data_IF_948986544829
#
_entry.id   IF_948986544829
#
_cell.length_a   1.000
_cell.length_b   1.000
_cell.length_c   1.000
_cell.angle_alpha   90.00
_cell.angle_beta   90.00
_cell.angle_gamma   90.00
#
_symmetry.space_group_name_H-M   'P 1'
#
loop_
_entity.id
_entity.type
_entity.pdbx_description
1 polymer ?
#
# COMPACT_ATOMS: atom_id res chain seq x y z
N UNK A 1 -73.24 9.95 -20.44
CA UNK A 1 -73.39 9.79 -22.22
C UNK A 1 -71.75 8.77 -21.81
N UNK A 2 -71.80 8.04 -21.77
CA UNK A 2 -70.73 7.18 -22.89
C UNK A 2 -69.21 7.16 -21.63
N UNK A 3 -68.77 6.72 -20.63
CA UNK A 3 -68.46 5.16 -20.33
C UNK A 3 -67.81 4.93 -21.59
N UNK A 4 -66.39 4.20 -21.39
CA UNK A 4 -65.02 3.30 -21.52
C UNK A 4 -64.07 3.08 -20.74
N UNK A 5 -64.44 1.83 -19.73
CA UNK A 5 -64.06 0.52 -19.97
C UNK A 5 -62.25 0.10 -20.68
N UNK A 6 -62.09 -0.03 -19.62
CA UNK A 6 -60.33 -0.77 -19.84
C UNK A 6 -60.34 -2.03 -20.40
N UNK A 7 -59.34 -2.77 -20.99
CA UNK A 7 -58.76 -3.65 -20.24
C UNK A 7 -57.32 -4.04 -20.04
N UNK A 8 -56.42 -4.11 -19.33
CA UNK A 8 -55.37 -5.33 -18.21
C UNK A 8 -55.39 -6.08 -19.13
N UNK A 9 -53.99 -5.92 -19.50
CA UNK A 9 -53.17 -7.33 -20.24
C UNK A 9 -52.11 -7.02 -19.53
N UNK A 10 -52.33 -8.66 -18.77
CA UNK A 10 -51.03 -9.35 -18.21
C UNK A 10 -50.18 -10.74 -19.20
N UNK A 11 -48.91 -9.95 -19.09
CA UNK A 11 -47.61 -11.07 -19.63
C UNK A 11 -46.64 -11.64 -18.61
N UNK A 12 -47.19 -12.92 -18.09
CA UNK A 12 -46.24 -13.87 -17.40
C UNK A 12 -45.36 -14.51 -18.14
N UNK A 13 -43.53 -14.14 -17.28
CA UNK A 13 -42.77 -14.41 -17.92
C UNK A 13 -42.73 -16.31 -16.87
N UNK A 14 -42.43 -16.82 -18.07
CA UNK A 14 -42.11 -18.26 -17.35
C UNK A 14 -41.14 -19.90 -18.94
N UNK A 15 -40.34 -18.92 -18.64
CA UNK A 15 -39.10 -20.84 -19.20
C UNK A 15 -39.01 -21.28 -20.43
N UNK A 16 -37.89 -20.80 -20.58
CA UNK A 16 -37.24 -21.32 -21.83
C UNK A 16 -36.22 -22.32 -21.42
N UNK A 17 -36.07 -23.98 -21.55
CA UNK A 17 -35.26 -24.54 -21.19
C UNK A 17 -33.81 -24.90 -22.06
N UNK A 18 -33.13 -25.66 -21.43
CA UNK A 18 -31.92 -26.39 -22.02
C UNK A 18 -31.19 -26.49 -23.45
N UNK A 19 -30.20 -25.36 -23.80
CA UNK A 19 -28.92 -26.68 -23.83
C UNK A 19 -27.93 -25.99 -24.54
N UNK A 20 -26.90 -25.97 -23.87
CA UNK A 20 -25.58 -26.47 -24.23
C UNK A 20 -25.11 -25.46 -25.47
N UNK A 21 -24.42 -24.38 -25.42
CA UNK A 21 -23.01 -23.61 -26.10
C UNK A 21 -22.01 -24.36 -25.07
N UNK A 22 -20.79 -24.88 -25.21
CA UNK A 22 -20.05 -25.09 -24.99
C UNK A 22 -18.85 -23.38 -24.85
N UNK A 23 -19.10 -23.53 -23.66
CA UNK A 23 -18.28 -22.13 -22.78
C UNK A 23 -17.05 -22.39 -23.22
N UNK A 24 -16.03 -21.85 -23.67
CA UNK A 24 -14.64 -21.80 -24.09
C UNK A 24 -13.85 -21.68 -22.81
N UNK A 25 -13.59 -23.08 -21.64
CA UNK A 25 -12.65 -22.71 -21.09
C UNK A 25 -12.24 -21.23 -21.33
N UNK A 26 -11.96 -20.44 -19.78
CA UNK A 26 -11.03 -19.72 -19.46
C UNK A 26 -9.52 -19.95 -19.54
N UNK A 27 -8.98 -19.33 -20.39
CA UNK A 27 -7.30 -19.70 -20.06
C UNK A 27 -7.16 -19.79 -18.76
N UNK A 28 -6.01 -21.71 -18.52
CA UNK A 28 -6.32 -21.51 -17.08
C UNK A 28 -4.92 -20.41 -16.62
N UNK A 29 -5.82 -19.80 -15.72
CA UNK A 29 -4.93 -18.72 -14.76
C UNK A 29 -3.56 -19.26 -14.85
N UNK A 30 -2.89 -18.57 -15.63
CA UNK A 30 -1.34 -18.63 -15.53
C UNK A 30 -1.15 -18.89 -13.76
N UNK A 31 -0.58 -20.20 -13.82
CA UNK A 31 0.16 -20.23 -12.00
C UNK A 31 1.66 -18.98 -12.91
N UNK A 32 1.57 -18.09 -11.66
CA UNK A 32 1.99 -16.70 -11.43
C UNK A 32 3.27 -17.34 -10.60
N UNK A 33 3.88 -17.72 -11.29
CA UNK A 33 5.37 -18.20 -10.88
C UNK A 33 6.02 -17.11 -10.67
N UNK A 34 5.79 -16.58 -9.52
CA UNK A 34 5.83 -15.67 -8.62
C UNK A 34 7.36 -15.68 -7.34
N UNK A 35 8.63 -16.07 -7.77
CA UNK A 35 9.35 -15.76 -7.53
C UNK A 35 9.70 -14.69 -7.20
N UNK A 36 8.69 -13.72 -6.34
CA UNK A 36 8.79 -12.62 -5.68
C UNK A 36 10.03 -12.68 -4.87
N UNK A 37 10.91 -12.33 -5.19
CA UNK A 37 12.11 -11.71 -4.45
C UNK A 37 11.88 -10.98 -3.38
N UNK A 38 10.85 -11.06 -2.66
CA UNK A 38 10.73 -10.45 -1.39
C UNK A 38 12.07 -10.03 -0.67
N UNK A 39 12.47 -9.03 -0.56
CA UNK A 39 13.72 -8.86 0.07
C UNK A 39 13.97 -8.57 1.31
N UNK A 40 14.38 -10.18 2.05
CA UNK A 40 14.07 -10.18 3.36
C UNK A 40 15.31 -8.86 4.02
N UNK A 41 14.21 -7.88 4.54
CA UNK A 41 15.29 -6.96 5.08
C UNK A 41 15.21 -7.14 6.72
N UNK A 42 16.52 -7.20 6.96
CA UNK A 42 17.01 -7.74 8.30
C UNK A 42 16.59 -6.26 9.88
N UNK A 43 15.84 -6.79 10.09
CA UNK A 43 15.35 -5.56 11.11
C UNK A 43 16.03 -4.36 11.85
N UNK A 44 16.01 -3.39 11.37
CA UNK A 44 16.93 -2.44 11.68
C UNK A 44 17.80 -2.14 12.58
N UNK A 45 19.23 -1.75 12.80
CA UNK A 45 19.57 -1.27 14.14
C UNK A 45 19.68 0.20 14.73
N UNK A 46 19.70 0.94 13.72
CA UNK A 46 19.97 2.45 14.09
C UNK A 46 18.72 2.80 13.05
N UNK A 47 18.54 3.91 13.57
CA UNK A 47 17.81 5.27 12.70
C UNK A 47 17.83 5.30 11.85
N UNK A 48 19.26 5.38 11.47
CA UNK A 48 19.25 5.27 9.81
C UNK A 48 19.26 4.37 8.38
N UNK A 49 19.22 2.99 9.38
CA UNK A 49 18.92 1.70 8.83
C UNK A 49 17.37 1.99 8.96
N UNK A 50 16.64 2.26 9.63
CA UNK A 50 15.36 2.67 9.65
C UNK A 50 14.68 3.37 8.62
N UNK A 51 15.41 4.20 8.44
CA UNK A 51 15.00 5.46 6.91
C UNK A 51 15.05 4.54 5.77
N UNK A 52 16.46 4.06 5.81
CA UNK A 52 16.79 3.58 4.62
C UNK A 52 15.44 2.56 3.80
N UNK A 53 15.47 1.22 4.72
CA UNK A 53 14.58 0.38 4.51
C UNK A 53 13.10 1.26 4.15
N UNK A 54 12.50 2.29 5.12
CA UNK A 54 11.31 2.41 4.48
C UNK A 54 11.47 3.64 3.33
N UNK A 55 12.32 4.10 2.94
CA UNK A 55 12.33 4.56 1.48
C UNK A 55 12.60 3.11 0.31
N UNK A 56 13.00 1.94 0.63
CA UNK A 56 12.94 1.11 -0.01
C UNK A 56 11.72 0.02 -0.26
N UNK A 57 11.19 0.29 0.94
CA UNK A 57 9.67 -0.55 0.94
C UNK A 57 8.69 0.62 0.39
N UNK A 58 9.16 1.84 0.37
CA UNK A 58 8.17 3.17 0.18
C UNK A 58 8.17 2.65 -1.51
N UNK A 59 9.31 2.93 -2.39
CA UNK A 59 9.60 2.06 -3.83
C UNK A 59 8.88 1.31 -4.11
N UNK A 60 8.85 -0.23 -3.05
CA UNK A 60 8.48 -1.19 -3.36
C UNK A 60 6.93 -1.05 -3.65
N UNK A 61 5.95 -0.39 -2.61
CA UNK A 61 4.73 0.03 -2.65
C UNK A 61 4.53 0.81 -3.32
N UNK A 62 5.06 2.05 -3.70
CA UNK A 62 4.70 2.86 -4.80
C UNK A 62 4.74 2.06 -6.23
N UNK A 63 5.66 1.16 -6.39
CA UNK A 63 5.85 0.76 -7.66
C UNK A 63 4.70 -0.27 -8.10
N UNK A 64 4.05 -1.22 -6.95
CA UNK A 64 3.12 -2.34 -7.23
C UNK A 64 1.57 -1.39 -7.35
N UNK A 65 1.03 -0.21 -6.39
CA UNK A 65 0.18 0.42 -6.94
C UNK A 65 0.49 1.42 -8.11
N UNK A 66 1.32 2.04 -8.69
CA UNK A 66 1.48 2.40 -9.86
C UNK A 66 1.26 1.37 -11.06
N UNK A 67 1.30 -0.10 -10.71
CA UNK A 67 1.30 -1.04 -11.39
C UNK A 67 -0.08 -1.32 -11.69
N UNK A 68 -0.77 -1.36 -10.76
CA UNK A 68 -1.91 -1.77 -11.06
C UNK A 68 -2.03 -2.78 -10.35
N UNK A 69 -1.24 -3.50 -9.17
CA UNK A 69 -0.78 -4.88 -9.00
C UNK A 69 -0.69 -4.86 -7.06
N UNK A 70 -1.81 -4.19 -6.27
CA UNK A 70 -1.52 -2.93 -5.02
C UNK A 70 -1.21 -4.59 -3.66
N UNK A 71 -1.86 -5.72 -4.29
CA UNK A 71 -1.81 -6.85 -3.59
C UNK A 71 -0.02 -7.89 -3.21
N UNK A 72 0.52 -6.92 -4.56
CA UNK A 72 1.84 -7.65 -4.46
C UNK A 72 2.59 -6.91 -3.50
N UNK A 73 2.30 -5.82 -3.04
CA UNK A 73 2.89 -5.13 -1.85
C UNK A 73 2.63 -5.48 -0.39
N UNK A 74 1.47 -6.67 -0.15
CA UNK A 74 1.01 -6.53 1.08
C UNK A 74 1.91 -6.64 1.94
N UNK A 75 2.61 -7.83 1.43
CA UNK A 75 4.45 -8.26 2.58
C UNK A 75 5.06 -7.04 2.81
N UNK A 76 5.14 -6.38 1.90
CA UNK A 76 6.10 -5.04 2.28
C UNK A 76 5.28 -3.97 2.84
N UNK A 77 3.84 -3.69 2.50
CA UNK A 77 3.16 -2.95 3.74
C UNK A 77 3.36 -3.43 5.57
N UNK A 78 3.06 -5.01 5.14
CA UNK A 78 3.50 -5.40 6.90
C UNK A 78 4.56 -4.84 7.18
N UNK A 79 5.81 -4.86 6.56
CA UNK A 79 7.40 -4.91 6.93
C UNK A 79 7.16 -3.02 7.11
N UNK A 80 6.49 -2.40 6.54
CA UNK A 80 6.37 -0.91 6.61
C UNK A 80 6.40 -0.60 8.47
N UNK A 81 5.24 -1.57 8.75
CA UNK A 81 4.50 -1.49 10.17
C UNK A 81 5.59 -1.41 11.28
N UNK A 82 6.33 -2.93 10.87
CA UNK A 82 7.72 -3.35 11.72
C UNK A 82 9.29 -1.85 11.70
N UNK A 83 9.21 -1.71 10.49
CA UNK A 83 10.02 -0.66 10.74
C UNK A 83 9.44 0.39 11.62
N UNK A 84 8.62 0.66 11.30
CA UNK A 84 8.25 2.21 11.43
C UNK A 84 7.71 2.09 13.55
N UNK A 85 7.89 0.77 13.74
CA UNK A 85 7.67 0.63 15.42
C UNK A 85 9.56 0.47 15.73
N UNK A 86 10.03 -0.34 14.69
CA UNK A 86 11.48 0.20 15.70
C UNK A 86 11.85 1.61 15.01
N UNK A 87 11.73 2.37 14.00
CA UNK A 87 12.23 3.99 14.53
C UNK A 87 11.91 4.54 15.74
N UNK A 88 10.20 4.51 15.91
CA UNK A 88 9.68 4.87 17.22
C UNK A 88 10.54 5.00 17.93
N UNK A 89 11.31 3.45 18.37
CA UNK A 89 11.95 2.95 20.09
C UNK A 89 13.46 3.99 19.73
N UNK A 90 13.62 3.67 18.39
CA UNK A 90 15.08 4.40 18.35
C UNK A 90 15.39 6.08 18.46
N UNK A 91 14.15 6.61 17.74
CA UNK A 91 14.04 8.00 17.93
C UNK A 91 13.30 8.66 20.16
N UNK A 92 13.18 7.51 20.46
CA UNK A 92 12.71 7.66 21.97
C UNK A 92 14.29 8.46 22.65
N UNK A 93 15.58 7.85 21.67
CA UNK A 93 16.76 8.38 22.28
C UNK A 93 17.43 9.77 21.70
N UNK A 94 16.28 10.19 21.03
CA UNK A 94 16.69 11.95 20.68
C UNK A 94 16.28 12.39 21.85
N UNK A 95 16.60 14.17 21.40
CA UNK A 95 16.24 15.35 22.09
C UNK A 95 14.84 15.10 22.09
N UNK A 96 14.39 15.84 23.77
CA UNK A 96 13.06 16.33 23.62
C UNK A 96 11.98 16.68 21.94
N UNK A 97 12.44 17.83 21.73
CA UNK A 97 11.85 18.44 20.24
C UNK A 97 12.35 17.28 19.52
N UNK A 98 13.38 16.67 19.04
CA UNK A 98 13.43 15.97 17.93
C UNK A 98 12.46 14.64 18.43
N UNK A 99 12.47 13.49 19.05
CA UNK A 99 12.08 12.53 19.84
C UNK A 99 9.69 13.01 19.23
N UNK A 100 9.70 14.50 19.58
CA UNK A 100 8.75 14.37 19.35
C UNK A 100 8.35 14.65 17.91
N UNK A 101 9.18 15.65 17.57
CA UNK A 101 9.20 15.41 15.60
C UNK A 101 9.55 14.16 14.73
N UNK A 102 9.95 13.27 15.44
CA UNK A 102 10.23 11.54 15.16
C UNK A 102 8.63 10.82 15.06
N UNK A 103 8.32 11.40 16.19
CA UNK A 103 6.78 10.49 16.89
C UNK A 103 5.98 11.04 15.90
N UNK A 104 5.74 12.22 15.29
CA UNK A 104 5.23 13.18 14.46
C UNK A 104 4.92 12.25 13.06
N UNK A 105 6.22 12.42 12.64
CA UNK A 105 6.51 11.62 11.14
C UNK A 105 6.08 10.36 11.37
N UNK A 106 6.57 9.68 12.11
CA UNK A 106 6.00 8.31 12.42
C UNK A 106 4.35 8.01 12.41
N UNK A 107 4.09 8.87 13.07
CA UNK A 107 2.28 8.56 13.94
C UNK A 107 2.03 8.96 12.14
N UNK A 108 2.08 9.85 11.43
CA UNK A 108 2.04 10.10 9.71
C UNK A 108 2.28 9.26 9.13
N UNK A 109 2.80 8.14 8.83
CA UNK A 109 3.63 7.06 8.17
C UNK A 109 2.54 5.84 8.41
N UNK A 110 2.18 5.45 10.14
CA UNK A 110 1.82 4.66 9.91
C UNK A 110 -0.14 4.94 9.53
N UNK A 111 -0.56 6.15 9.50
CA UNK A 111 -1.55 6.45 8.92
C UNK A 111 -1.51 5.91 7.25
N UNK A 112 -0.41 6.74 6.92
CA UNK A 112 -0.46 6.84 5.06
C UNK A 112 -0.25 5.48 4.87
N UNK A 113 0.57 4.78 5.28
CA UNK A 113 0.76 3.19 5.15
C UNK A 113 -0.47 2.59 5.77
N UNK A 114 -0.94 2.55 6.33
CA UNK A 114 -1.91 1.84 6.84
C UNK A 114 -3.63 2.21 5.83
N UNK A 115 -3.56 3.44 5.45
CA UNK A 115 -4.47 3.49 4.23
C UNK A 115 -4.81 2.70 2.97
N UNK A 116 -2.78 2.34 2.57
CA UNK A 116 -2.58 1.42 1.07
C UNK A 116 -3.16 0.06 1.99
N UNK A 117 -2.63 -0.51 3.36
CA UNK A 117 -3.23 -1.83 3.90
C UNK A 117 -4.32 -2.11 3.73
N UNK A 118 -5.05 -1.28 3.95
CA UNK A 118 -6.65 -1.34 4.43
C UNK A 118 -7.10 -1.15 2.53
N UNK A 119 -6.91 -0.76 1.78
CA UNK A 119 -6.98 -1.12 0.88
C UNK A 119 -7.34 -2.68 0.26
N UNK A 120 -6.11 -3.24 0.62
CA UNK A 120 -5.89 -5.02 0.57
C UNK A 120 -6.96 -5.70 1.34
N UNK A 121 -6.98 -5.09 2.68
CA UNK A 121 -8.19 -6.25 3.84
C UNK A 121 -9.45 -5.38 3.98
N UNK A 122 -9.85 -4.64 4.05
CA UNK A 122 -11.38 -3.82 4.18
C UNK A 122 -11.92 -3.04 3.16
N UNK A 123 -11.04 -3.27 1.67
CA UNK A 123 -11.74 -2.87 0.86
C UNK A 123 -11.71 -0.99 0.94
N UNK A 124 -11.04 -0.60 0.92
CA UNK A 124 -10.97 1.03 0.72
C UNK A 124 -10.38 1.09 -0.65
N UNK A 125 -10.78 2.17 -1.32
CA UNK A 125 -10.50 2.90 -2.79
C UNK A 125 -9.16 3.70 -2.85
N UNK A 126 -8.17 3.12 -2.26
CA UNK A 126 -7.03 4.46 -2.32
C UNK A 126 -6.13 4.17 -2.96
N UNK A 127 -5.69 5.62 -3.76
CA UNK A 127 -4.62 5.32 -4.71
C UNK A 127 -3.05 5.77 -4.27
N UNK A 128 -2.15 5.32 -4.60
CA UNK A 128 -0.86 6.14 -4.11
C UNK A 128 -0.89 7.51 -3.87
N UNK A 129 -1.38 7.78 -5.12
CA UNK A 129 -0.84 9.00 -5.31
C UNK A 129 -1.47 10.41 -4.22
N UNK A 130 -2.87 9.62 -3.66
CA UNK A 130 -3.58 10.46 -2.44
C UNK A 130 -2.74 10.56 -0.88
N UNK A 131 -1.55 9.56 -0.64
CA UNK A 131 -1.13 9.59 0.23
C UNK A 131 0.32 9.82 0.34
N UNK A 132 0.78 9.31 -1.04
CA UNK A 132 2.18 9.69 -1.96
C UNK A 132 3.05 10.84 -0.96
N UNK A 133 2.90 11.84 -1.10
CA UNK A 133 3.51 13.26 -0.91
C UNK A 133 3.70 13.26 0.68
N UNK A 134 2.52 12.73 1.51
CA UNK A 134 2.70 12.62 2.55
C UNK A 134 3.58 11.74 3.44
N UNK A 135 3.92 10.29 2.54
CA UNK A 135 4.51 9.53 2.93
C UNK A 135 6.04 9.96 2.78
N UNK A 136 6.20 10.62 1.38
CA UNK A 136 7.73 11.29 1.40
C UNK A 136 8.49 12.30 2.40
N UNK A 137 7.28 13.51 2.76
CA UNK A 137 7.52 14.34 3.36
C UNK A 137 7.85 13.83 4.83
N UNK A 138 7.22 12.49 5.29
CA UNK A 138 7.17 11.85 6.82
C UNK A 138 8.61 11.48 6.90
N UNK A 139 9.13 10.83 5.39
CA UNK A 139 10.27 10.30 5.58
C UNK A 139 11.22 11.36 5.82
N UNK A 140 11.59 12.20 4.64
CA UNK A 140 12.20 13.33 4.77
C UNK A 140 12.22 13.87 6.10
N UNK A 141 11.42 14.09 6.80
CA UNK A 141 11.36 14.65 8.26
C UNK A 141 11.84 13.46 9.09
N UNK A 142 12.15 12.04 9.11
CA UNK A 142 12.87 11.52 10.25
C UNK A 142 14.15 11.39 10.07
N UNK A 143 14.17 11.38 8.14
CA UNK A 143 15.92 11.56 7.62
C UNK A 143 16.59 12.46 8.69
N UNK A 144 15.54 13.89 8.20
CA UNK A 144 16.58 15.01 9.20
C UNK A 144 16.80 15.12 10.54
N UNK A 145 16.52 14.01 11.07
CA UNK A 145 16.16 13.38 12.41
C UNK A 145 17.43 12.58 12.62
N UNK A 146 17.96 11.61 11.76
CA UNK A 146 19.01 11.02 11.87
C UNK A 146 20.57 11.74 12.14
N UNK A 147 21.21 10.81 13.56
CA UNK A 147 22.08 10.96 13.53
C UNK A 147 23.48 11.37 12.84
N UNK A 148 24.44 11.93 12.78
CA UNK A 148 25.21 12.10 11.84
C UNK A 148 26.05 10.44 11.91
N UNK A 149 26.23 9.65 12.95
CA UNK A 149 27.13 8.69 12.99
C UNK A 149 26.36 7.41 12.93
N UNK A 150 24.94 7.73 12.38
CA UNK A 150 24.04 6.34 11.56
C UNK A 150 23.62 6.59 10.90
N UNK A 151 24.06 7.83 9.59
CA UNK A 151 23.39 7.90 8.32
C UNK A 151 23.98 6.96 7.55
N UNK A 152 23.23 6.39 6.48
CA UNK A 152 23.47 5.52 5.77
C UNK A 152 23.77 6.01 4.56
N UNK A 153 25.15 5.87 4.03
CA UNK A 153 25.85 6.49 2.93
C UNK A 153 25.08 6.42 1.70
N UNK A 154 23.93 6.88 1.38
CA UNK A 154 23.45 7.13 -0.07
C UNK A 154 24.87 7.46 -0.93
N UNK A 155 24.83 6.51 -2.03
CA UNK A 155 25.82 6.65 -3.21
C UNK A 155 24.98 7.80 -4.11
N UNK A 156 26.02 8.89 -4.29
CA UNK A 156 25.60 9.75 -4.96
C UNK A 156 25.50 9.38 -6.33
N UNK A 157 24.33 9.45 -6.97
CA UNK A 157 24.54 9.13 -8.64
C UNK A 157 26.22 10.27 -9.11
N UNK A 158 26.77 9.56 -9.67
CA UNK A 158 28.05 9.65 -10.26
C UNK A 158 27.75 11.42 -11.15
N UNK A 159 27.86 11.98 -10.36
CA UNK A 159 28.13 13.54 -11.04
C UNK A 159 28.69 13.54 -12.92
N UNK A 160 27.86 13.52 -13.61
CA UNK A 160 28.27 13.73 -15.19
C UNK A 160 29.62 14.69 -15.66
#
# INVERSE_FOLDING_TARGET
>A
MILRTTPLALLLSLALLSSGCEQPAAPPKAAVGDEQDHADHPAPTTLGEAVHQLEELRDEVKKAFEAGTPEVAHDALHHVGGVLTAAQKMAGDLKDDAKESAKSAVDSLFEAFGKLDGSLHDGADVAYDEVGDGIDAAIEKLEALVPEDQRVEHDEPAKP
#
